data_IF_390695008309
#
_entry.id   IF_390695008309
#
_cell.length_a   1.000
_cell.length_b   1.000
_cell.length_c   1.000
_cell.angle_alpha   90.00
_cell.angle_beta   90.00
_cell.angle_gamma   90.00
#
_symmetry.space_group_name_H-M   'P 1'
#
loop_
_entity.id
_entity.type
_entity.pdbx_description
1 polymer ?
#
# COMPACT_ATOMS: atom_id res chain seq x y z
N UNK A 1 -8.26 -15.77 0.22
CA UNK A 1 -7.88 -15.32 -0.79
C UNK A 1 -8.06 -13.51 -0.94
N UNK A 2 -7.89 -12.95 -1.28
CA UNK A 2 -8.51 -11.46 -1.05
C UNK A 2 -9.22 -11.19 -2.59
N UNK A 3 -10.37 -11.01 -3.08
CA UNK A 3 -11.33 -10.95 -3.85
C UNK A 3 -11.60 -9.14 -3.71
N UNK A 4 -11.68 -8.57 -5.10
CA UNK A 4 -11.67 -7.45 -5.39
C UNK A 4 -12.71 -7.63 -6.36
N UNK A 5 -14.19 -6.70 -6.64
CA UNK A 5 -14.60 -6.79 -7.32
C UNK A 5 -14.70 -5.16 -7.77
N UNK A 6 -14.57 -4.36 -8.68
CA UNK A 6 -14.83 -2.95 -9.05
C UNK A 6 -14.22 -1.81 -7.79
N UNK A 7 -13.35 -2.38 -7.44
CA UNK A 7 -12.40 -1.54 -6.05
C UNK A 7 -13.51 -1.67 -4.83
N UNK A 8 -13.99 -2.27 -4.88
CA UNK A 8 -14.63 -3.09 -3.59
C UNK A 8 -14.67 -4.56 -2.87
N UNK A 9 -14.11 -4.90 -1.84
CA UNK A 9 -13.34 -5.94 -1.72
C UNK A 9 -12.49 -6.45 -0.33
N UNK A 10 -11.33 -7.12 -0.43
CA UNK A 10 -9.95 -7.03 0.17
C UNK A 10 -9.25 -7.22 -0.45
N UNK A 11 -8.15 -6.70 0.49
CA UNK A 11 -6.56 -6.93 -0.33
C UNK A 11 -5.94 -6.64 0.71
N UNK A 12 -4.79 -7.00 0.30
CA UNK A 12 -3.21 -7.18 1.55
C UNK A 12 -2.40 -6.03 0.88
N UNK A 13 -2.33 -5.03 1.77
CA UNK A 13 -1.72 -4.23 1.45
C UNK A 13 -0.09 -3.35 3.03
N UNK A 14 0.29 -3.36 2.30
CA UNK A 14 1.89 -3.42 2.98
C UNK A 14 2.45 -4.74 2.92
N UNK A 15 3.91 -4.82 3.11
CA UNK A 15 4.86 -6.05 3.39
C UNK A 15 5.96 -5.05 4.03
N UNK A 16 5.71 -6.08 5.58
CA UNK A 16 7.04 -5.31 6.34
C UNK A 16 7.11 -6.72 7.15
N UNK A 17 8.37 -6.24 8.05
CA UNK A 17 8.66 -7.50 9.20
C UNK A 17 9.08 -8.80 8.20
N UNK A 18 9.81 -8.57 7.57
CA UNK A 18 10.52 -9.93 6.39
C UNK A 18 10.88 -10.59 7.22
N UNK A 19 11.04 -12.07 7.54
CA UNK A 19 11.51 -12.92 7.74
C UNK A 19 12.93 -13.87 7.01
N UNK A 20 13.53 -14.87 7.85
CA UNK A 20 14.46 -15.31 7.05
C UNK A 20 14.10 -16.62 5.60
N UNK A 21 12.60 -16.96 6.15
CA UNK A 21 11.85 -17.76 5.58
C UNK A 21 11.24 -16.74 4.04
N UNK A 22 11.47 -15.64 3.83
CA UNK A 22 10.78 -14.77 2.65
C UNK A 22 9.35 -14.30 3.47
N UNK A 23 8.91 -14.65 4.26
CA UNK A 23 8.12 -14.58 4.49
C UNK A 23 7.44 -13.05 5.28
N UNK A 24 6.36 -12.14 4.78
CA UNK A 24 6.19 -11.19 5.55
C UNK A 24 4.60 -10.43 6.23
N UNK A 25 4.45 -10.49 6.79
CA UNK A 25 3.20 -9.54 7.48
C UNK A 25 3.12 -8.34 6.88
N UNK A 26 1.79 -8.66 6.32
CA UNK A 26 1.05 -7.32 5.72
C UNK A 26 -0.80 -7.58 6.75
N UNK A 27 -1.09 -6.38 6.25
CA UNK A 27 -2.65 -6.26 6.78
C UNK A 27 -3.54 -6.69 5.88
N UNK A 28 -5.05 -6.96 6.02
CA UNK A 28 -5.84 -7.60 5.28
C UNK A 28 -6.68 -6.37 5.77
N UNK A 29 -7.15 -5.71 4.69
CA UNK A 29 -8.06 -4.25 4.80
C UNK A 29 -9.07 -4.90 3.34
N UNK A 30 -10.34 -3.95 4.38
CA UNK A 30 -11.80 -3.96 3.56
C UNK A 30 -11.24 -2.57 2.58
N UNK A 31 -11.38 -3.02 1.33
CA UNK A 31 -11.68 -1.70 0.51
C UNK A 31 -12.33 -1.51 -0.63
N UNK A 32 -12.98 -0.12 -0.28
CA UNK A 32 -13.87 0.71 -1.17
C UNK A 32 -13.13 2.17 -2.00
N UNK A 33 -12.58 1.62 -3.32
CA UNK A 33 -11.50 2.61 -3.93
C UNK A 33 -10.46 2.84 -2.90
N UNK A 34 -10.45 2.89 -1.14
CA UNK A 34 -9.44 3.26 -0.48
C UNK A 34 -9.36 2.42 0.96
N UNK A 35 -8.31 1.87 1.19
CA UNK A 35 -8.72 1.21 2.73
C UNK A 35 -9.05 1.80 3.56
N UNK A 36 -10.40 0.95 3.58
CA UNK A 36 -11.43 1.83 4.75
C UNK A 36 -11.17 0.99 6.34
N UNK A 37 -11.40 -0.35 6.45
CA UNK A 37 -11.18 -0.32 7.59
C UNK A 37 -10.03 -2.52 8.10
N UNK A 38 -9.02 -2.06 8.80
CA UNK A 38 -8.09 -3.14 9.01
C UNK A 38 -8.81 -4.58 9.21
N UNK A 39 -8.51 -5.79 8.57
CA UNK A 39 -9.63 -6.56 9.20
C UNK A 39 -8.65 -7.55 9.87
N UNK A 40 -7.50 -7.24 10.00
CA UNK A 40 -6.38 -8.16 10.85
C UNK A 40 -5.23 -8.49 9.78
N UNK A 41 -4.14 -8.52 10.66
CA UNK A 41 -2.48 -8.54 10.13
C UNK A 41 -2.24 -10.38 9.65
N UNK A 42 -1.47 -10.81 8.98
CA UNK A 42 -1.11 -12.21 8.55
C UNK A 42 -0.03 -12.20 8.18
N UNK A 43 0.46 -13.28 8.37
CA UNK A 43 1.82 -13.70 8.13
C UNK A 43 2.11 -14.23 6.52
N UNK A 44 2.44 -13.99 5.43
CA UNK A 44 2.38 -14.60 4.02
C UNK A 44 3.67 -14.77 3.32
N UNK A 45 3.80 -15.79 2.84
CA UNK A 45 4.88 -15.74 1.96
C UNK A 45 4.56 -16.27 0.77
N UNK A 46 5.31 -15.29 -0.25
CA UNK A 46 4.99 -15.27 -1.99
C UNK A 46 5.29 -16.01 -2.57
N UNK A 47 4.80 -17.55 -3.35
CA UNK A 47 4.77 -18.17 -3.97
C UNK A 47 5.01 -17.90 -5.66
N UNK A 48 5.32 -17.24 -5.57
CA UNK A 48 5.47 -16.41 -7.10
C UNK A 48 4.29 -15.95 -7.63
N UNK A 49 4.53 -15.04 -8.50
CA UNK A 49 3.26 -14.91 -9.80
C UNK A 49 2.77 -14.93 -10.41
N UNK A 50 2.02 -15.78 -11.15
CA UNK A 50 1.55 -15.91 -12.56
C UNK A 50 0.38 -14.65 -13.05
N UNK A 51 0.71 -14.28 -14.33
CA UNK A 51 0.25 -13.27 -15.12
C UNK A 51 0.99 -12.36 -15.90
N UNK A 52 0.54 -11.49 -16.70
CA UNK A 52 1.35 -10.98 -17.35
C UNK A 52 1.20 -9.37 -16.89
N UNK A 53 2.31 -8.63 -17.16
CA UNK A 53 2.73 -7.77 -16.05
C UNK A 53 1.51 -6.50 -16.12
N UNK A 54 0.56 -6.79 -17.23
CA UNK A 54 -0.60 -5.20 -17.31
C UNK A 54 -2.17 -6.03 -17.24
N UNK A 55 -2.20 -7.52 -17.03
CA UNK A 55 -3.25 -8.04 -16.33
C UNK A 55 -3.57 -8.33 -14.97
N UNK A 56 -5.03 -8.64 -14.54
CA UNK A 56 -4.98 -9.48 -13.42
C UNK A 56 -3.77 -10.16 -12.95
N UNK A 57 -2.91 -9.82 -11.83
CA UNK A 57 -1.90 -11.09 -11.20
C UNK A 57 -2.10 -11.60 -10.24
N UNK A 58 -2.92 -12.71 -10.65
CA UNK A 58 -2.90 -14.08 -9.49
C UNK A 58 -1.63 -14.12 -8.73
N UNK A 59 -1.74 -13.59 -7.54
CA UNK A 59 -0.35 -13.44 -6.76
C UNK A 59 -0.80 -14.52 -5.70
N UNK A 60 -0.15 -16.01 -6.14
CA UNK A 60 -0.60 -17.41 -4.96
C UNK A 60 0.34 -16.68 -3.38
N UNK A 61 -0.20 -16.82 -2.43
CA UNK A 61 0.57 -16.48 -1.06
C UNK A 61 -0.01 -18.02 -0.16
N UNK A 62 1.15 -18.06 -0.01
CA UNK A 62 0.78 -18.86 1.43
C UNK A 62 0.60 -18.72 2.79
N UNK A 63 0.00 -18.62 3.63
CA UNK A 63 -1.13 -18.51 5.14
C UNK A 63 0.26 -18.87 5.55
N UNK A 64 1.04 -18.20 6.54
CA UNK A 64 1.39 -19.48 7.38
C UNK A 64 0.75 -19.15 8.90
N UNK A 65 0.57 -17.91 9.25
CA UNK A 65 -0.38 -17.64 10.40
C UNK A 65 -0.98 -16.36 10.52
N UNK A 66 -1.72 -15.89 11.46
CA UNK A 66 -2.50 -14.53 12.01
C UNK A 66 -1.68 -14.05 13.20
N UNK A 67 -1.31 -12.53 12.86
CA UNK A 67 -0.44 -11.80 13.34
C UNK A 67 -0.70 -11.19 14.05
N UNK A 68 -0.91 -10.57 15.42
CA UNK A 68 -1.79 -9.22 16.29
C UNK A 68 -1.56 -8.31 15.11
N UNK A 69 -2.83 -7.65 15.12
CA UNK A 69 -2.29 -6.27 14.04
C UNK A 69 -1.39 -5.11 14.78
N UNK A 70 -0.35 -5.15 13.65
CA UNK A 70 0.29 -3.75 13.37
C UNK A 70 -0.31 -2.99 13.41
N UNK A 71 -0.66 -2.43 14.44
CA UNK A 71 -1.21 -0.39 14.77
C UNK A 71 -0.18 0.31 14.03
N UNK A 72 1.30 0.18 13.84
CA UNK A 72 2.02 1.04 13.62
C UNK A 72 2.14 1.27 11.97
N UNK A 73 1.84 -0.02 10.90
CA UNK A 73 1.76 -0.23 9.84
C UNK A 73 0.46 0.23 9.27
N UNK A 74 -0.57 0.13 10.25
CA UNK A 74 -2.36 0.52 10.19
C UNK A 74 -2.10 1.82 9.93
N UNK A 75 -1.34 3.01 11.28
CA UNK A 75 -1.33 4.41 11.51
C UNK A 75 -0.63 4.79 10.23
N UNK A 76 0.37 4.42 9.60
CA UNK A 76 1.05 4.68 8.38
C UNK A 76 0.59 4.26 7.20
N UNK A 77 -0.40 3.95 7.08
CA UNK A 77 -1.09 3.26 5.89
C UNK A 77 -2.61 4.67 5.76
N UNK A 78 -3.15 4.35 6.82
CA UNK A 78 -4.09 5.95 7.14
C UNK A 78 -3.76 7.07 7.01
N UNK A 79 -2.25 7.66 7.77
CA UNK A 79 -1.38 8.73 7.55
C UNK A 79 -1.30 9.02 5.74
N UNK A 80 -0.64 8.31 5.14
CA UNK A 80 -0.20 8.22 3.80
C UNK A 80 -1.77 8.65 2.94
N UNK A 81 -2.74 7.85 3.27
CA UNK A 81 -4.29 7.74 2.59
C UNK A 81 -5.07 9.82 2.85
N UNK A 82 -4.95 9.41 4.16
CA UNK A 82 -5.31 11.28 4.48
C UNK A 82 -4.42 12.48 3.91
N UNK A 83 -2.94 12.20 3.78
CA UNK A 83 -1.79 13.22 3.18
C UNK A 83 -2.44 13.33 1.69
N UNK A 84 -2.96 11.95 1.34
CA UNK A 84 -2.97 11.94 -0.42
C UNK A 84 -4.63 12.44 -0.36
N UNK A 85 -5.58 12.40 0.34
CA UNK A 85 -6.65 13.24 -0.15
C UNK A 85 -6.59 14.77 0.57
N UNK A 86 -5.94 14.99 1.41
CA UNK A 86 -5.58 16.50 1.79
C UNK A 86 -5.06 17.00 0.55
N UNK A 87 -4.03 16.27 0.13
CA UNK A 87 -3.43 16.55 -1.26
C UNK A 87 -4.25 17.06 -2.64
N UNK A 88 -5.15 15.68 -2.79
CA UNK A 88 -6.16 15.91 -3.97
C UNK A 88 -6.70 17.16 -3.86
N UNK A 89 -7.54 17.19 -2.62
CA UNK A 89 -8.78 18.09 -2.09
C UNK A 89 -7.78 19.54 -2.26
N UNK A 90 -6.74 19.59 -1.89
CA UNK A 90 -6.08 21.35 -1.92
C UNK A 90 -5.85 21.38 -3.30
N UNK A 91 -5.33 20.15 -4.21
CA UNK A 91 -5.20 20.64 -5.68
C UNK A 91 -6.47 20.91 -6.27
N UNK A 92 -7.87 20.03 -5.89
CA UNK A 92 -9.35 20.36 -6.65
C UNK A 92 -9.89 22.00 -6.16
N UNK A 93 -9.58 22.40 -4.69
CA UNK A 93 -10.18 23.34 -4.65
C UNK A 93 -8.85 24.62 -4.46
N UNK A 94 -7.58 24.33 -4.48
CA UNK A 94 -6.79 25.09 -4.38
C UNK A 94 -6.75 26.30 -6.13
N UNK A 95 -6.70 27.52 -5.97
CA UNK A 95 -6.62 28.71 -6.75
C UNK A 95 -5.06 28.92 -7.40
N UNK A 96 -4.46 28.00 -7.53
CA UNK A 96 -3.18 27.58 -8.30
C UNK A 96 -2.37 28.28 -8.96
N UNK A 97 -1.18 28.91 -9.69
CA UNK A 97 -0.76 28.69 -10.75
C UNK A 97 -0.67 27.52 -11.48
N UNK A 98 -1.07 27.49 -12.56
CA UNK A 98 -0.49 26.17 -13.84
C UNK A 98 0.50 25.42 -13.49
N UNK A 99 1.72 26.41 -13.42
CA UNK A 99 2.69 25.71 -13.46
C UNK A 99 3.65 24.90 -11.65
N UNK A 100 2.54 25.80 -10.36
CA UNK A 100 3.01 25.45 -9.43
C UNK A 100 1.85 23.94 -9.03
N UNK A 101 1.00 23.31 -9.75
CA UNK A 101 0.19 22.39 -9.72
C UNK A 101 0.46 21.53 -10.76
N UNK A 102 1.54 21.33 -11.83
CA UNK A 102 2.20 20.62 -12.35
C UNK A 102 3.02 20.26 -11.56
N UNK A 103 4.25 20.69 -10.60
CA UNK A 103 5.07 20.82 -9.65
C UNK A 103 5.09 20.00 -8.60
N UNK A 104 3.42 20.24 -8.25
CA UNK A 104 2.77 19.56 -6.89
C UNK A 104 2.22 18.20 -7.65
N UNK A 105 1.95 18.03 -8.74
CA UNK A 105 1.52 16.34 -9.53
C UNK A 105 2.70 15.77 -9.32
N UNK A 106 4.14 15.92 -9.90
CA UNK A 106 4.86 15.53 -9.89
C UNK A 106 5.60 14.68 -8.79
N UNK A 107 5.73 15.94 -7.77
CA UNK A 107 6.45 15.68 -6.18
C UNK A 107 5.36 14.44 -5.74
N UNK A 108 3.78 15.18 -5.66
CA UNK A 108 2.80 13.84 -5.23
C UNK A 108 3.14 11.91 -5.43
N UNK A 109 2.77 11.90 -6.84
CA UNK A 109 3.35 10.91 -7.78
C UNK A 109 4.79 10.70 -7.12
N UNK A 110 6.04 11.35 -7.09
CA UNK A 110 7.42 10.63 -6.94
C UNK A 110 7.49 10.47 -5.14
N UNK A 111 6.83 11.34 -4.52
CA UNK A 111 7.02 11.28 -2.83
C UNK A 111 6.87 9.67 -2.31
N UNK A 112 5.99 9.06 -2.79
CA UNK A 112 6.02 7.57 -2.86
C UNK A 112 6.97 6.63 -3.37
N UNK A 113 8.39 6.68 -4.30
CA UNK A 113 8.79 6.20 -4.86
C UNK A 113 9.96 6.50 -4.15
N UNK A 114 10.32 7.98 -4.05
CA UNK A 114 11.51 8.48 -3.09
C UNK A 114 11.54 7.56 -1.71
N UNK A 115 10.29 7.82 -0.71
CA UNK A 115 10.32 7.04 0.70
C UNK A 115 10.14 5.49 0.37
N UNK A 116 9.95 4.71 -0.50
CA UNK A 116 10.17 3.46 -0.88
C UNK A 116 12.01 3.35 -1.40
N UNK A 117 12.21 3.86 -2.31
CA UNK A 117 13.87 4.23 -2.44
C UNK A 117 14.90 4.56 -0.61
N UNK A 118 14.68 5.13 0.09
CA UNK A 118 15.35 5.95 0.88
C UNK A 118 14.53 4.57 1.78
N UNK A 119 13.72 3.90 2.45
CA UNK A 119 13.30 2.86 3.13
C UNK A 119 14.33 1.13 2.79
N UNK A 120 14.68 1.43 1.33
CA UNK A 120 15.54 0.17 1.04
C UNK A 120 16.91 0.43 1.39
N UNK A 121 17.34 1.82 1.34
CA UNK A 121 18.58 2.28 1.70
C UNK A 121 18.93 2.39 3.33
N UNK A 122 17.81 2.45 3.89
CA UNK A 122 18.53 2.49 5.27
C UNK A 122 18.25 1.45 6.44
N UNK A 123 17.61 -0.19 5.40
CA UNK A 123 18.12 -1.72 6.35
C UNK A 123 18.46 -2.33 5.51
N UNK A 124 19.89 -1.74 5.50
CA UNK A 124 21.00 -3.32 4.96
C UNK A 124 20.20 -4.56 5.92
N UNK A 125 20.45 -5.71 5.39
CA UNK A 125 19.71 -7.17 6.22
C UNK A 125 20.54 -7.12 6.78
#
# INVERSE_FOLDING_TARGET
MADTYNGIGTSYLGKCKFEQDESFVTTKWFMIGFPLLPLGSVRLRDLGSEGVPFFKRTTHYEFIEDVPLDILQVLRTYAYAVFIVAWFGHWAFGNQPPLLRFIMITLGILLPFGLRFLTRRLMPA
#
